data_IF_970287645698
#
_entry.id   IF_970287645698
#
_cell.length_a   1.000
_cell.length_b   1.000
_cell.length_c   1.000
_cell.angle_alpha   90.00
_cell.angle_beta   90.00
_cell.angle_gamma   90.00
#
_symmetry.space_group_name_H-M   'P 1'
#
loop_
_entity.id
_entity.type
_entity.pdbx_description
1 polymer ?
#
# COMPACT_ATOMS: atom_id res chain seq x y z
N UNK A 1 -7.99 8.90 11.07
CA UNK A 1 -8.72 8.13 12.62
C UNK A 1 -7.82 8.39 13.44
N UNK A 2 -7.50 8.92 14.17
CA UNK A 2 -6.55 8.60 15.35
C UNK A 2 -7.02 8.00 16.21
N UNK A 3 -6.07 7.40 15.88
CA UNK A 3 -5.78 5.88 16.88
C UNK A 3 -5.18 6.39 17.90
N UNK A 4 -5.89 6.28 19.43
CA UNK A 4 -4.78 6.69 20.67
C UNK A 4 -3.99 5.41 20.87
N UNK A 5 -2.61 5.68 21.03
CA UNK A 5 -1.69 4.87 22.14
C UNK A 5 -2.66 4.20 23.14
N UNK A 6 -1.97 2.90 22.81
CA UNK A 6 -2.41 1.58 23.86
C UNK A 6 -4.07 1.35 23.99
N UNK A 7 -4.64 1.98 23.12
CA UNK A 7 -6.65 1.73 22.83
C UNK A 7 -5.96 1.00 21.38
N UNK A 8 -5.98 -0.39 21.46
CA UNK A 8 -6.30 -1.16 20.29
C UNK A 8 -7.50 -0.60 19.35
N UNK A 9 -7.33 -1.02 17.89
CA UNK A 9 -8.85 -1.05 17.05
C UNK A 9 -9.25 -2.13 17.70
N UNK A 10 -10.66 -2.15 17.83
CA UNK A 10 -11.59 -3.57 18.45
C UNK A 10 -11.49 -4.43 16.92
N UNK A 11 -11.11 -6.00 17.22
CA UNK A 11 -11.27 -6.68 16.18
C UNK A 11 -12.28 -6.60 15.26
N UNK A 12 -12.07 -6.66 13.97
CA UNK A 12 -13.39 -6.39 12.71
C UNK A 12 -12.79 -6.96 11.71
N UNK A 13 -13.30 -6.77 10.87
CA UNK A 13 -13.32 -6.97 9.15
C UNK A 13 -13.96 -6.19 8.37
N UNK A 14 -13.66 -6.97 6.96
CA UNK A 14 -14.13 -5.62 6.18
C UNK A 14 -14.47 -6.42 4.48
N UNK A 15 -16.04 -5.76 4.01
CA UNK A 15 -16.51 -6.25 2.88
C UNK A 15 -15.27 -5.87 1.65
N UNK A 16 -14.35 -5.50 1.49
CA UNK A 16 -13.17 -4.67 0.64
C UNK A 16 -11.33 -5.75 1.86
N UNK A 17 -10.71 -6.07 0.32
CA UNK A 17 -9.29 -5.95 0.82
C UNK A 17 -9.07 -4.85 1.16
N UNK A 18 -7.64 -4.52 2.00
CA UNK A 18 -7.11 -3.29 2.48
C UNK A 18 -5.69 -4.23 3.21
N UNK A 19 -4.95 -3.22 2.67
CA UNK A 19 -3.45 -3.02 2.97
C UNK A 19 -3.15 -1.88 3.55
N UNK A 20 -1.65 -2.07 4.54
CA UNK A 20 -1.38 -1.08 5.10
C UNK A 20 0.48 -1.00 4.92
N UNK A 21 0.47 -0.34 4.79
CA UNK A 21 2.29 0.01 4.73
C UNK A 21 2.66 1.08 5.87
N UNK A 22 3.45 0.70 7.09
CA UNK A 22 3.84 1.43 8.03
C UNK A 22 4.80 1.97 7.75
N UNK A 23 5.06 3.33 7.81
CA UNK A 23 6.38 4.05 7.43
C UNK A 23 7.04 4.45 8.68
N UNK A 24 6.44 4.81 9.80
CA UNK A 24 7.49 4.86 11.00
C UNK A 24 6.53 4.07 12.39
N UNK A 25 6.52 3.87 13.44
CA UNK A 25 6.52 3.61 14.77
C UNK A 25 6.82 2.13 14.81
N UNK A 26 6.04 1.14 15.86
CA UNK A 26 5.91 0.22 16.56
C UNK A 26 5.01 -0.21 17.41
N UNK A 27 4.50 -1.63 16.86
CA UNK A 27 3.57 -1.74 17.41
C UNK A 27 3.27 -3.28 16.96
N UNK A 28 1.69 -4.29 17.44
CA UNK A 28 1.50 -5.45 16.64
C UNK A 28 0.50 -5.37 15.98
N UNK A 29 -0.21 -6.38 14.75
CA UNK A 29 -0.77 -6.57 14.25
C UNK A 29 -1.41 -8.26 14.35
N UNK A 30 -2.75 -8.12 14.69
CA UNK A 30 -3.21 -9.57 15.04
C UNK A 30 -3.91 -9.56 13.87
N UNK A 31 -3.84 -10.56 12.77
CA UNK A 31 -4.41 -11.29 11.61
C UNK A 31 -4.68 -12.44 12.58
N UNK A 32 -6.52 -12.85 12.45
CA UNK A 32 -7.69 -13.90 13.34
C UNK A 32 -6.97 -14.15 14.35
N UNK A 33 -6.27 -14.93 15.00
CA UNK A 33 -5.71 -15.72 15.90
C UNK A 33 -3.69 -15.76 15.95
N UNK A 34 -3.35 -15.11 14.92
CA UNK A 34 -1.61 -15.05 14.78
C UNK A 34 -1.42 -13.54 15.12
N UNK A 35 -0.22 -13.04 15.85
CA UNK A 35 0.09 -11.80 16.48
C UNK A 35 1.31 -11.39 15.67
N UNK A 36 1.64 -10.58 15.05
CA UNK A 36 3.06 -10.08 14.61
C UNK A 36 3.48 -8.73 14.65
N UNK A 37 4.60 -8.41 14.77
CA UNK A 37 5.28 -7.05 14.85
C UNK A 37 5.15 -6.15 13.85
N UNK A 38 4.73 -4.72 14.26
CA UNK A 38 4.83 -3.98 13.18
C UNK A 38 6.27 -2.97 13.31
N UNK A 39 7.01 -3.24 12.81
CA UNK A 39 8.26 -2.03 12.65
C UNK A 39 8.02 -1.22 11.37
N UNK A 40 8.67 -0.32 11.17
CA UNK A 40 8.78 0.82 9.76
C UNK A 40 8.99 -0.32 8.44
N UNK A 41 8.63 0.11 7.61
CA UNK A 41 8.28 -0.75 5.88
C UNK A 41 7.66 -2.07 6.29
N UNK A 42 6.44 -2.37 7.53
CA UNK A 42 5.94 -3.24 7.59
C UNK A 42 5.04 -3.23 6.36
N UNK A 43 4.62 -4.56 5.74
CA UNK A 43 3.31 -4.53 5.20
C UNK A 43 2.27 -5.54 5.50
N UNK A 44 1.44 -5.17 5.81
CA UNK A 44 -0.26 -5.92 6.00
C UNK A 44 -0.99 -6.03 5.24
N UNK A 45 -1.51 -7.29 5.01
CA UNK A 45 -2.28 -7.43 3.74
C UNK A 45 -3.61 -8.35 4.50
N UNK A 46 -4.76 -7.46 4.35
CA UNK A 46 -6.26 -7.77 5.56
C UNK A 46 -7.44 -8.10 4.24
N UNK A 47 -7.08 -9.26 3.66
CA UNK A 47 -8.22 -9.73 2.69
C UNK A 47 -9.52 -9.58 3.08
N UNK A 48 -10.68 -9.49 2.30
CA UNK A 48 -11.91 -9.43 2.87
C UNK A 48 -12.32 -10.61 3.84
N UNK A 49 -13.15 -10.15 4.90
CA UNK A 49 -13.40 -10.97 5.60
C UNK A 49 -12.14 -11.22 6.80
N UNK A 50 -11.14 -11.16 6.61
CA UNK A 50 -10.47 -11.36 7.79
C UNK A 50 -10.35 -10.68 8.97
N UNK A 51 -10.51 -11.34 10.46
CA UNK A 51 -10.24 -10.50 10.88
C UNK A 51 -9.16 -9.70 11.84
N UNK A 52 -8.82 -8.78 11.87
CA UNK A 52 -7.72 -7.85 12.11
C UNK A 52 -7.60 -7.11 13.46
N UNK A 53 -6.91 -6.69 13.82
CA UNK A 53 -6.71 -5.88 15.05
C UNK A 53 -5.35 -4.98 15.00
N UNK A 54 -4.85 -3.94 14.94
CA UNK A 54 -3.81 -3.00 15.63
C UNK A 54 -3.66 -2.54 16.42
N UNK A 55 -2.65 -2.45 17.48
CA UNK A 55 -2.09 -1.95 18.39
C UNK A 55 -0.53 -1.56 18.20
N UNK A 56 -0.98 0.20 18.50
CA UNK A 56 0.36 0.86 18.39
C UNK A 56 1.25 0.90 19.54
N UNK A 57 2.36 1.08 19.40
CA UNK A 57 2.99 1.38 20.91
C UNK A 57 3.72 2.28 20.88
N UNK A 58 3.94 3.41 19.78
CA UNK A 58 4.16 4.56 19.45
C UNK A 58 3.58 4.98 18.86
N UNK A 59 3.97 6.59 18.71
CA UNK A 59 3.50 7.35 17.57
C UNK A 59 4.06 6.70 16.18
N UNK A 60 3.39 6.88 15.11
CA UNK A 60 3.09 6.29 13.96
C UNK A 60 2.95 6.76 12.77
N UNK A 61 3.66 6.64 11.63
CA UNK A 61 2.68 6.87 10.11
C UNK A 61 2.66 5.62 9.58
N UNK A 62 1.35 5.89 8.59
CA UNK A 62 1.26 4.53 7.79
C UNK A 62 0.44 5.15 6.64
N UNK A 63 0.17 4.21 5.42
CA UNK A 63 -0.83 4.56 4.17
C UNK A 63 -1.65 3.18 4.40
N UNK A 64 -2.69 3.55 3.83
CA UNK A 64 -3.58 2.43 3.48
C UNK A 64 -4.21 2.84 2.03
N UNK A 65 -4.61 1.55 1.83
CA UNK A 65 -5.11 1.03 -0.06
C UNK A 65 -6.04 0.17 0.35
N UNK A 66 -7.19 0.82 0.22
CA UNK A 66 -8.54 -0.12 0.43
C UNK A 66 -9.06 -0.48 -0.72
N UNK A 67 -9.77 -1.74 -1.22
CA UNK A 67 -10.17 -1.93 -2.91
C UNK A 67 -11.65 -1.92 -2.64
N UNK A 68 -12.75 -1.69 -3.63
CA UNK A 68 -13.72 -1.48 -3.93
C UNK A 68 -14.50 -2.70 -2.72
N UNK A 69 -15.41 -1.95 -1.95
CA UNK A 69 -16.44 -2.65 -1.77
C UNK A 69 -17.31 -4.09 -2.30
N UNK A 70 -17.39 -5.27 -1.95
CA UNK A 70 -17.85 -6.18 -2.36
C UNK A 70 -19.10 -6.97 -1.40
N UNK A 71 -19.72 -8.14 -1.81
CA UNK A 71 -20.62 -8.58 -1.41
C UNK A 71 -21.37 -7.68 -0.68
N UNK A 72 -21.96 -7.78 0.80
CA UNK A 72 -23.45 -6.75 1.15
C UNK A 72 -22.68 -5.17 1.54
N UNK A 73 -21.27 -4.87 0.98
CA UNK A 73 -21.10 -3.38 0.95
C UNK A 73 -21.04 -2.97 2.15
N UNK A 74 -20.57 -2.96 3.10
CA UNK A 74 -21.08 -2.60 4.55
C UNK A 74 -20.04 -1.52 4.34
N UNK A 75 -20.10 -0.62 4.99
CA UNK A 75 -19.10 1.02 4.46
C UNK A 75 -17.69 0.95 5.45
N UNK A 76 -18.09 0.23 6.78
CA UNK A 76 -16.32 0.51 7.87
C UNK A 76 -17.08 -0.23 8.66
N UNK A 77 -15.47 -0.85 9.29
CA UNK A 77 -15.65 -1.83 10.77
C UNK A 77 -16.20 -2.58 10.63
N UNK A 78 -16.77 -3.68 10.25
CA UNK A 78 -17.60 -4.96 10.63
C UNK A 78 -17.12 -5.87 12.13
N UNK A 79 -18.05 -5.92 13.12
CA UNK A 79 -17.67 -6.62 14.30
C UNK A 79 -18.59 -7.87 14.08
N UNK A 80 -17.58 -8.85 15.05
CA UNK A 80 -18.67 -10.27 14.72
C UNK A 80 -19.23 -10.05 15.67
N UNK A 81 -19.85 -9.61 16.59
CA UNK A 81 -20.93 -9.56 18.09
C UNK A 81 -22.27 -8.78 16.63
N UNK A 82 -22.02 -8.19 16.23
CA UNK A 82 -22.89 -7.07 15.55
C UNK A 82 -23.79 -8.39 14.28
N UNK A 83 -22.72 -8.64 13.50
CA UNK A 83 -22.61 -9.33 12.10
C UNK A 83 -22.46 -11.06 11.80
N UNK A 84 -21.94 -11.30 12.86
CA UNK A 84 -21.67 -12.88 12.85
C UNK A 84 -19.99 -12.68 12.20
N UNK A 85 -19.50 -14.31 12.26
CA UNK A 85 -18.44 -14.65 11.74
C UNK A 85 -18.56 -14.20 9.99
N UNK A 86 -17.34 -13.79 9.77
CA UNK A 86 -16.97 -13.42 8.35
C UNK A 86 -16.68 -14.95 7.27
N UNK A 87 -17.13 -15.04 6.28
CA UNK A 87 -16.56 -15.87 4.96
C UNK A 87 -15.22 -15.46 4.39
N UNK A 88 -14.46 -15.79 4.62
CA UNK A 88 -12.52 -15.22 4.41
C UNK A 88 -12.93 -15.78 2.89
N UNK A 89 -12.33 -14.82 2.07
CA UNK A 89 -11.81 -15.14 0.79
C UNK A 89 -10.55 -15.62 0.57
N UNK A 90 -9.49 -15.66 1.04
CA UNK A 90 -7.70 -16.02 1.06
C UNK A 90 -7.53 -15.56 2.71
N UNK A 91 -6.07 -15.96 2.92
CA UNK A 91 -5.57 -15.65 4.31
C UNK A 91 -4.65 -14.54 3.87
N UNK A 92 -4.91 -13.74 4.92
CA UNK A 92 -3.91 -12.34 4.66
C UNK A 92 -2.86 -13.06 5.39
N UNK A 93 -1.60 -12.07 5.19
CA UNK A 93 -0.32 -11.84 5.22
C UNK A 93 0.31 -10.62 5.92
N UNK A 94 1.81 -10.75 6.65
CA UNK A 94 2.18 -9.50 7.10
C UNK A 94 3.52 -9.96 6.52
N UNK A 95 4.21 -8.73 6.22
CA UNK A 95 5.74 -8.79 5.45
C UNK A 95 6.11 -7.78 6.42
N UNK A 96 7.40 -8.48 7.51
CA UNK A 96 8.15 -7.59 8.30
C UNK A 96 8.80 -6.36 7.94
N UNK A 97 9.43 -5.33 8.63
CA UNK A 97 9.92 -4.56 7.57
C UNK A 97 11.09 -4.24 7.16
N UNK A 98 12.16 -5.82 7.84
CA UNK A 98 13.18 -5.98 7.37
C UNK A 98 12.93 -7.07 6.45
N UNK A 99 12.10 -7.84 5.73
CA UNK A 99 11.87 -8.74 5.18
C UNK A 99 11.19 -7.91 3.97
N UNK A 100 10.39 -6.52 3.71
CA UNK A 100 9.71 -6.39 3.13
C UNK A 100 11.44 -5.66 1.84
N UNK A 101 11.66 -6.66 1.05
CA UNK A 101 12.20 -6.09 -0.24
C UNK A 101 11.74 -6.30 -1.32
N UNK A 102 10.84 -6.45 -1.44
CA UNK A 102 9.84 -6.62 -2.73
C UNK A 102 10.95 -7.77 -3.87
N UNK A 103 10.22 -8.23 -4.68
CA UNK A 103 8.52 -8.23 -5.00
C UNK A 103 7.78 -9.19 -3.54
N UNK A 104 6.14 -8.81 -3.22
CA UNK A 104 5.61 -9.94 -2.75
C UNK A 104 5.74 -11.66 -3.33
N UNK A 105 6.65 -12.30 -2.40
CA UNK A 105 6.71 -13.82 -3.44
C UNK A 105 5.87 -14.97 -3.89
N UNK A 106 4.63 -14.49 -2.90
CA UNK A 106 3.37 -15.34 -2.88
C UNK A 106 2.18 -14.60 -2.38
N UNK A 107 1.77 -13.38 -3.22
CA UNK A 107 0.58 -12.74 -2.77
C UNK A 107 -0.39 -13.32 -3.02
N UNK A 108 -0.93 -14.65 -3.24
CA UNK A 108 -1.90 -15.47 -3.58
C UNK A 108 -2.84 -14.82 -5.00
N UNK A 109 -3.84 -15.17 -4.64
CA UNK A 109 -4.97 -15.01 -6.20
C UNK A 109 -5.70 -13.98 -6.11
N UNK A 110 -5.34 -13.29 -4.95
CA UNK A 110 -6.77 -12.24 -4.77
C UNK A 110 -5.92 -10.68 -4.20
N UNK A 111 -4.64 -10.93 -3.93
CA UNK A 111 -4.17 -9.70 -3.36
C UNK A 111 -3.46 -8.95 -5.15
N UNK A 112 -3.88 -8.16 -5.38
CA UNK A 112 -3.81 -6.53 -6.72
C UNK A 112 -2.22 -6.55 -6.86
N UNK A 113 -1.43 -6.91 -5.72
CA UNK A 113 -0.04 -6.11 -5.67
C UNK A 113 0.88 -6.85 -5.69
N UNK A 114 2.18 -6.72 -6.75
CA UNK A 114 3.03 -7.01 -6.69
C UNK A 114 4.35 -7.12 -5.64
N UNK A 115 3.81 -5.45 -5.35
CA UNK A 115 5.03 -5.28 -4.41
C UNK A 115 4.53 -3.65 -3.41
N UNK A 116 5.00 -3.67 -2.39
CA UNK A 116 4.81 -2.56 -2.13
C UNK A 116 6.06 -2.13 -0.68
N UNK A 117 7.03 -1.28 -0.70
CA UNK A 117 7.49 -0.88 0.22
C UNK A 117 8.10 0.85 0.17
N UNK A 118 8.54 0.84 1.36
CA UNK A 118 9.53 2.06 1.43
C UNK A 118 10.77 1.81 0.83
N UNK A 119 11.19 3.17 -0.22
CA UNK A 119 13.02 3.14 -0.40
C UNK A 119 12.99 4.71 -0.12
N UNK A 120 14.87 4.44 0.61
CA UNK A 120 15.56 5.15 0.88
C UNK A 120 16.16 5.44 -0.78
N UNK A 121 16.37 6.89 -0.82
CA UNK A 121 17.53 7.32 -1.51
C UNK A 121 18.40 8.58 -1.12
N UNK A 122 19.69 8.09 -1.37
CA UNK A 122 20.66 8.92 -0.97
C UNK A 122 21.10 10.52 -1.88
N UNK A 123 21.00 11.57 -1.46
CA UNK A 123 21.28 12.86 -2.25
C UNK A 123 22.08 12.35 -3.60
N UNK A 124 21.60 13.28 -4.66
CA UNK A 124 22.31 12.36 -5.89
C UNK A 124 22.02 10.85 -6.21
N UNK A 125 21.26 10.11 -5.67
CA UNK A 125 21.18 8.73 -5.87
C UNK A 125 19.98 9.06 -7.41
N UNK A 126 20.18 8.19 -8.38
CA UNK A 126 19.20 8.11 -9.39
C UNK A 126 18.53 6.54 -9.46
N UNK A 127 17.60 6.46 -9.53
CA UNK A 127 16.83 5.11 -10.52
C UNK A 127 16.36 5.29 -11.52
N UNK A 128 17.29 4.78 -12.62
CA UNK A 128 16.70 4.83 -13.88
C UNK A 128 15.52 2.93 -14.54
N UNK A 129 14.64 3.68 -14.85
CA UNK A 129 14.01 2.71 -15.78
C UNK A 129 13.26 3.20 -16.98
N UNK A 130 14.00 2.07 -18.05
CA UNK A 130 13.82 2.88 -19.53
C UNK A 130 12.17 2.08 -19.89
N UNK A 131 11.70 1.06 -19.38
CA UNK A 131 10.65 0.43 -19.63
C UNK A 131 9.71 0.53 -18.36
N UNK A 132 8.15 1.01 -18.17
CA UNK A 132 7.28 0.78 -17.29
C UNK A 132 6.76 -0.93 -17.42
N UNK A 133 7.04 -1.65 -16.63
CA UNK A 133 6.23 -3.13 -16.31
C UNK A 133 4.62 -3.69 -15.55
N UNK A 134 4.62 -2.37 -15.29
CA UNK A 134 3.37 -2.99 -14.47
C UNK A 134 3.19 -1.22 -14.23
N UNK A 135 2.03 -1.04 -13.37
CA UNK A 135 1.42 0.37 -12.96
C UNK A 135 2.09 0.61 -11.81
N UNK A 136 2.36 2.02 -11.66
CA UNK A 136 3.01 2.00 -10.18
C UNK A 136 2.25 3.27 -9.08
N UNK A 137 2.73 3.17 -8.32
CA UNK A 137 1.69 4.53 -7.48
C UNK A 137 3.12 4.66 -6.29
N UNK A 138 3.93 5.97 -6.59
CA UNK A 138 4.78 6.64 -5.56
C UNK A 138 3.92 7.26 -4.82
N UNK A 139 4.44 8.03 -3.88
CA UNK A 139 3.86 8.59 -2.89
C UNK A 139 5.46 9.42 -1.79
N UNK A 140 5.86 10.42 -2.08
CA UNK A 140 7.06 10.98 -1.39
C UNK A 140 6.96 11.11 -0.02
N UNK A 141 7.87 10.54 0.80
CA UNK A 141 7.04 10.46 2.49
C UNK A 141 7.88 12.05 3.18
N UNK A 142 9.42 11.84 2.73
CA UNK A 142 10.14 12.50 2.93
C UNK A 142 11.32 13.08 1.78
N UNK A 143 11.73 14.80 2.30
CA UNK A 143 12.76 15.41 0.86
C UNK A 143 12.42 15.57 -0.36
N UNK A 144 12.38 15.39 -1.14
CA UNK A 144 12.58 16.38 -2.41
C UNK A 144 12.99 15.39 -3.84
N UNK A 145 12.22 14.91 -4.63
CA UNK A 145 12.71 14.39 -5.63
C UNK A 145 11.73 15.05 -7.17
N UNK A 146 12.87 14.89 -7.86
CA UNK A 146 12.64 15.02 -9.43
C UNK A 146 12.36 13.62 -9.89
N UNK A 147 10.88 13.37 -10.53
CA UNK A 147 10.69 12.55 -11.57
C UNK A 147 10.54 13.04 -12.76
N UNK A 148 11.56 12.58 -13.76
CA UNK A 148 11.61 12.53 -15.00
C UNK A 148 10.70 11.69 -15.92
N UNK A 149 9.80 11.92 -16.90
CA UNK A 149 9.28 11.12 -17.94
C UNK A 149 9.42 11.85 -18.52
N UNK A 150 9.59 11.51 -19.94
CA UNK A 150 9.83 11.60 -21.84
C UNK A 150 10.54 12.85 -21.96
N UNK A 151 11.31 13.36 -20.66
CA UNK A 151 12.63 14.29 -20.73
C UNK A 151 12.14 15.62 -20.38
N UNK A 152 10.96 15.88 -19.33
CA UNK A 152 9.87 16.56 -18.66
C UNK A 152 10.16 16.21 -17.20
N UNK A 153 10.92 17.26 -16.43
CA UNK A 153 11.01 16.97 -14.88
C UNK A 153 9.81 17.61 -14.01
N UNK A 154 9.31 16.33 -13.18
CA UNK A 154 8.56 17.18 -12.47
C UNK A 154 8.77 17.11 -10.75
N UNK A 155 8.98 18.35 -10.29
CA UNK A 155 9.73 17.89 -8.96
C UNK A 155 8.06 17.79 -8.06
N UNK A 156 8.80 16.81 -7.18
CA UNK A 156 7.85 16.42 -5.73
C UNK A 156 8.05 16.78 -4.37
N UNK A 157 7.05 17.16 -4.06
CA UNK A 157 7.05 17.44 -2.03
C UNK A 157 6.48 15.99 -1.06
N UNK A 158 6.72 16.63 -0.31
CA UNK A 158 5.96 15.29 0.70
C UNK A 158 5.04 15.60 0.60
N UNK A 159 4.16 14.30 0.66
CA UNK A 159 3.28 13.81 0.28
C UNK A 159 2.22 13.86 -1.29
N UNK A 160 2.86 14.43 -2.01
CA UNK A 160 3.04 14.16 -3.29
C UNK A 160 2.84 12.82 -3.92
N UNK A 161 1.78 12.15 -4.56
CA UNK A 161 1.47 11.19 -4.91
C UNK A 161 1.62 10.92 -6.55
N UNK A 162 2.46 10.59 -7.25
CA UNK A 162 2.73 10.36 -8.81
C UNK A 162 2.00 8.72 -9.10
N UNK A 163 1.31 8.92 -9.80
CA UNK A 163 0.75 7.49 -10.63
C UNK A 163 0.72 7.25 -12.14
N UNK A 164 1.94 6.32 -12.23
CA UNK A 164 2.49 5.98 -13.59
C UNK A 164 1.70 4.71 -14.08
N UNK A 165 1.18 4.76 -15.34
CA UNK A 165 0.03 4.11 -15.90
C UNK A 165 1.06 3.44 -17.06
N UNK A 166 1.10 2.09 -17.19
CA UNK A 166 0.80 1.27 -18.22
C UNK A 166 0.17 1.97 -19.71
N UNK A 167 0.64 2.23 -20.68
CA UNK A 167 -0.35 2.33 -21.71
C UNK A 167 -0.78 1.16 -22.16
N UNK A 168 -2.24 1.28 -21.87
CA UNK A 168 -3.05 0.53 -22.98
C UNK A 168 -2.77 0.99 -24.69
N UNK A 169 -2.38 0.13 -25.45
CA UNK A 169 -2.35 0.72 -26.90
C UNK A 169 -3.60 0.89 -27.75
N UNK A 170 -4.85 1.19 -26.85
CA UNK A 170 -6.13 1.40 -27.46
C UNK A 170 -7.13 2.78 -26.85
N UNK A 171 -6.07 3.27 -25.74
CA UNK A 171 -6.71 4.17 -25.42
C UNK A 171 -6.28 5.48 -25.86
N UNK A 172 -7.14 5.71 -26.68
CA UNK A 172 -7.01 7.13 -27.43
C UNK A 172 -8.55 8.06 -27.12
N UNK A 173 -9.20 9.06 -26.66
CA UNK A 173 -9.71 9.67 -26.37
C UNK A 173 -10.09 10.07 -25.51
N UNK A 174 -9.80 11.07 -24.89
CA UNK A 174 -9.92 12.18 -23.66
C UNK A 174 -9.11 12.26 -22.68
N UNK A 175 -7.88 13.33 -22.36
CA UNK A 175 -7.55 14.35 -21.75
C UNK A 175 -7.36 13.25 -20.07
N UNK A 176 -5.81 12.95 -20.68
CA UNK A 176 -5.05 12.56 -19.60
C UNK A 176 -3.49 12.41 -20.05
N UNK A 177 -2.71 13.12 -19.43
CA UNK A 177 -1.29 13.13 -19.84
C UNK A 177 -0.31 11.75 -19.74
N UNK A 178 -0.14 11.76 -21.26
CA UNK A 178 0.52 10.11 -21.82
C UNK A 178 1.91 10.48 -21.61
N UNK A 179 2.34 9.30 -20.83
CA UNK A 179 3.99 9.23 -21.07
C UNK A 179 3.64 7.75 -22.40
N UNK A 180 4.79 8.07 -23.38
CA UNK A 180 4.80 7.04 -24.48
C UNK A 180 5.24 5.71 -23.90
N UNK A 181 4.83 4.46 -24.30
CA UNK A 181 5.88 2.80 -23.74
C UNK A 181 7.03 3.15 -24.48
N UNK A 182 7.27 4.00 -24.51
CA UNK A 182 9.04 4.02 -23.91
C UNK A 182 9.36 5.38 -23.26
N UNK A 183 9.17 5.90 -22.01
CA UNK A 183 9.11 6.84 -21.36
C UNK A 183 9.94 6.13 -20.31
N UNK A 184 11.56 6.64 -20.29
CA UNK A 184 12.57 6.76 -19.34
C UNK A 184 12.38 7.25 -18.20
N UNK A 185 11.91 6.73 -17.17
CA UNK A 185 11.82 7.39 -15.89
C UNK A 185 13.37 7.06 -15.12
N UNK A 186 13.61 8.78 -14.91
CA UNK A 186 14.71 8.54 -13.76
C UNK A 186 14.47 9.39 -12.57
N UNK A 187 14.43 8.89 -11.35
CA UNK A 187 14.15 9.63 -10.43
C UNK A 187 15.72 10.15 -9.94
N UNK A 188 15.84 11.83 -9.29
CA UNK A 188 16.63 12.27 -9.08
C UNK A 188 16.51 13.19 -7.58
#
# INVERSE_FOLDING_TARGET
MDQKIATGVEPHYHDNDEFWLFTDGVGEVWLDKTCYDITPNTLVYTPMGCIHRFQMFSSYENNAIVTRLEREQRPIHVTVDNYGWPEKTVQGFVISGSDNKSPIDNPGPRCPLSEWRQMALEDGETIEELELHKNEHWMLIKGKIGLELDGVIFESDPQDVALLSLRHPEAIDGFGWSADNRSTKKIN
#
